data_IF_617179229972
#
_entry.id   IF_617179229972
#
_cell.length_a   1.000
_cell.length_b   1.000
_cell.length_c   1.000
_cell.angle_alpha   90.00
_cell.angle_beta   90.00
_cell.angle_gamma   90.00
#
_symmetry.space_group_name_H-M   'P 1'
#
loop_
_entity.id
_entity.type
_entity.pdbx_description
1 polymer ?
#
# COMPACT_ATOMS: atom_id res chain seq x y z
N UNK A 1 9.36 7.95 -13.55
CA UNK A 1 9.41 8.53 -12.58
C UNK A 1 8.20 8.59 -11.52
N UNK A 2 7.35 7.39 -12.12
CA UNK A 2 5.82 7.35 -11.18
C UNK A 2 5.54 7.63 -9.95
N UNK A 3 6.86 7.50 -8.56
CA UNK A 3 6.41 7.83 -7.82
C UNK A 3 6.43 9.50 -7.55
N UNK A 4 7.14 10.11 -8.03
CA UNK A 4 7.41 11.41 -8.18
C UNK A 4 5.55 12.18 -8.14
N UNK A 5 5.05 12.00 -8.70
CA UNK A 5 3.59 11.97 -9.86
C UNK A 5 2.96 11.36 -8.58
N UNK A 6 2.87 9.97 -8.22
CA UNK A 6 2.42 9.56 -7.00
C UNK A 6 2.99 10.45 -5.46
N UNK A 7 3.86 10.67 -5.53
CA UNK A 7 3.65 11.73 -3.94
C UNK A 7 3.51 13.24 -3.95
N UNK A 8 3.55 13.92 -5.26
CA UNK A 8 2.62 15.09 -5.80
C UNK A 8 0.84 15.23 -5.79
N UNK A 9 0.41 13.96 -5.92
CA UNK A 9 -0.82 13.53 -5.87
C UNK A 9 -1.20 13.17 -4.63
N UNK A 10 -0.33 13.11 -3.55
CA UNK A 10 -0.95 12.62 -2.52
C UNK A 10 -0.91 13.45 -1.19
N UNK A 11 0.27 14.75 -1.75
CA UNK A 11 0.82 15.34 -0.36
C UNK A 11 0.23 17.04 -1.24
N UNK A 12 -0.34 17.86 -0.11
CA UNK A 12 -0.35 18.86 -0.26
C UNK A 12 1.19 19.62 -1.11
N UNK A 13 0.60 20.19 -1.87
CA UNK A 13 1.65 21.39 -3.02
C UNK A 13 2.54 22.25 -2.20
N UNK A 14 1.85 23.23 -0.96
CA UNK A 14 2.46 23.74 0.09
C UNK A 14 3.27 23.15 1.17
N UNK A 15 2.96 21.73 1.03
CA UNK A 15 3.89 20.65 2.57
C UNK A 15 5.14 20.59 1.56
N UNK A 16 5.27 20.02 0.83
CA UNK A 16 6.45 20.04 -0.50
C UNK A 16 7.05 20.82 -0.70
N UNK A 17 6.54 22.17 -0.96
CA UNK A 17 7.22 23.41 -1.12
C UNK A 17 8.20 23.74 -0.11
N UNK A 18 6.94 23.32 1.17
CA UNK A 18 8.19 23.67 2.21
C UNK A 18 9.17 22.85 2.32
N UNK A 19 8.96 21.30 2.39
CA UNK A 19 10.13 20.52 2.71
C UNK A 19 10.85 20.59 1.65
N UNK A 20 10.80 20.58 0.51
CA UNK A 20 11.97 20.68 -0.65
C UNK A 20 12.53 22.10 -0.92
N UNK A 21 12.36 23.16 0.14
CA UNK A 21 12.96 24.51 0.05
C UNK A 21 13.13 24.90 1.52
N UNK A 22 13.87 23.85 2.67
CA UNK A 22 14.05 24.28 3.66
C UNK A 22 14.43 25.98 4.40
N UNK A 23 15.55 25.37 3.35
CA UNK A 23 16.34 27.38 3.58
C UNK A 23 16.32 28.52 2.48
N UNK A 24 15.24 28.29 2.18
CA UNK A 24 14.61 29.48 1.07
C UNK A 24 13.91 30.17 1.82
N UNK A 25 13.48 31.33 2.23
CA UNK A 25 12.41 32.83 2.45
C UNK A 25 11.22 32.87 1.66
N UNK A 26 10.42 32.01 1.55
CA UNK A 26 8.51 32.43 1.13
C UNK A 26 8.95 31.88 -0.33
N UNK A 27 9.26 29.97 -0.60
CA UNK A 27 9.04 29.66 -1.62
C UNK A 27 7.92 29.40 -2.06
N UNK A 28 8.36 29.70 -3.64
CA UNK A 28 6.47 28.89 -4.17
C UNK A 28 6.39 27.91 -5.09
N UNK A 29 7.74 27.17 -4.97
CA UNK A 29 7.79 26.31 -6.35
C UNK A 29 8.49 25.31 -5.63
N UNK A 30 7.95 24.04 -5.58
CA UNK A 30 8.40 22.25 -5.33
C UNK A 30 10.00 22.67 -6.26
N UNK A 31 10.95 22.30 -5.15
CA UNK A 31 12.19 21.88 -5.60
C UNK A 31 12.30 20.78 -6.48
N UNK A 32 11.99 20.16 -7.66
CA UNK A 32 11.70 19.38 -8.18
C UNK A 32 12.96 18.31 -8.32
N UNK A 33 14.51 18.50 -8.13
CA UNK A 33 16.12 17.96 -7.89
C UNK A 33 15.67 17.60 -6.99
N UNK A 34 15.76 18.51 -5.32
CA UNK A 34 15.65 17.36 -4.21
C UNK A 34 14.18 16.47 -4.30
N UNK A 35 13.08 16.88 -4.76
CA UNK A 35 11.97 15.78 -4.61
C UNK A 35 12.58 14.52 -5.52
N UNK A 36 13.69 15.06 -6.65
CA UNK A 36 13.97 13.60 -7.68
C UNK A 36 15.35 12.96 -6.73
N UNK A 37 15.91 13.51 -6.21
CA UNK A 37 16.39 12.96 -5.21
C UNK A 37 16.35 12.20 -3.73
N UNK A 38 14.72 12.31 -3.22
CA UNK A 38 15.04 11.54 -2.28
C UNK A 38 13.72 10.18 -2.91
N UNK A 39 13.02 10.44 -4.03
CA UNK A 39 12.55 9.60 -4.54
C UNK A 39 12.92 8.34 -5.21
N UNK A 40 14.51 8.92 -5.57
CA UNK A 40 15.97 7.84 -6.02
C UNK A 40 16.09 7.16 -4.85
N UNK A 41 16.15 7.85 -3.65
CA UNK A 41 16.60 7.04 -2.58
C UNK A 41 15.72 6.20 -1.98
N UNK A 42 14.56 6.57 -1.71
CA UNK A 42 13.40 5.38 -1.42
C UNK A 42 12.71 4.59 -2.26
N UNK A 43 13.06 4.56 -3.83
CA UNK A 43 13.07 3.40 -4.72
C UNK A 43 14.26 3.03 -4.85
N UNK A 44 15.34 2.97 -4.47
CA UNK A 44 16.35 1.99 -4.31
C UNK A 44 16.21 0.79 -3.07
N UNK A 45 16.05 1.82 -1.92
CA UNK A 45 15.67 1.36 -0.70
C UNK A 45 14.16 0.13 -0.47
N UNK A 46 13.26 0.79 -1.36
CA UNK A 46 12.49 -0.55 -1.67
C UNK A 46 12.59 -1.35 -2.29
N UNK A 47 13.17 -1.60 -3.38
CA UNK A 47 13.90 -2.62 -4.27
C UNK A 47 14.64 -3.58 -3.38
N UNK A 48 15.51 -2.87 -2.79
CA UNK A 48 16.66 -3.61 -1.49
C UNK A 48 15.77 -4.55 -0.39
N UNK A 49 14.90 -3.74 -0.09
CA UNK A 49 14.13 -4.62 1.08
C UNK A 49 12.94 -5.30 0.76
N UNK A 50 12.13 -5.15 -0.23
CA UNK A 50 11.07 -5.61 -0.99
C UNK A 50 10.92 -6.69 -2.19
N UNK A 51 12.63 -6.08 -2.58
CA UNK A 51 13.00 -6.92 -3.78
C UNK A 51 12.21 -7.15 -4.70
N UNK A 52 11.46 -5.93 -5.45
CA UNK A 52 10.92 -5.43 -6.44
C UNK A 52 11.27 -4.48 -6.23
N UNK A 53 10.85 -4.41 -8.52
CA UNK A 53 10.54 -2.90 -8.26
C UNK A 53 9.53 -1.92 -8.26
N UNK A 54 9.12 -0.89 -8.09
CA UNK A 54 8.10 -0.16 -7.52
C UNK A 54 7.28 0.13 -8.53
N UNK A 55 5.81 0.61 -8.36
CA UNK A 55 4.79 0.38 -9.27
C UNK A 55 4.06 1.90 -8.92
N UNK A 56 3.31 2.27 -9.66
CA UNK A 56 2.38 2.90 -9.19
C UNK A 56 0.70 2.30 -9.78
N UNK A 57 0.75 1.52 -9.65
CA UNK A 57 -0.10 0.44 -10.26
C UNK A 57 -0.69 -0.21 -8.66
N UNK A 58 0.21 -0.77 -8.46
CA UNK A 58 0.28 -0.78 -7.12
C UNK A 58 -0.26 -0.46 -6.17
N UNK A 59 -1.67 -0.17 -5.45
CA UNK A 59 -1.73 0.79 -4.50
C UNK A 59 -0.67 0.44 -3.12
N UNK A 60 -0.63 -0.87 -2.94
CA UNK A 60 0.36 -1.21 -1.93
C UNK A 60 2.14 -0.83 -1.89
N UNK A 61 2.54 -0.64 -3.11
CA UNK A 61 3.68 -0.10 -3.51
C UNK A 61 3.58 1.62 -2.97
N UNK A 62 2.69 2.64 -3.33
CA UNK A 62 2.34 3.91 -3.24
C UNK A 62 2.25 3.84 -1.49
N UNK A 63 1.26 3.37 -1.27
CA UNK A 63 1.10 3.63 0.33
C UNK A 63 2.37 3.03 1.68
N UNK A 64 3.22 2.31 0.77
CA UNK A 64 4.79 2.25 1.67
C UNK A 64 5.46 3.40 1.39
N UNK A 65 5.90 3.88 -0.21
CA UNK A 65 6.54 4.23 -0.87
C UNK A 65 6.57 5.92 -0.22
N UNK A 66 4.92 6.27 -0.22
CA UNK A 66 4.72 7.50 -0.12
C UNK A 66 5.51 8.34 0.55
N UNK A 67 4.64 7.32 2.08
CA UNK A 67 5.69 8.08 3.16
C UNK A 67 6.68 8.00 3.84
N UNK A 68 7.30 7.60 3.30
CA UNK A 68 8.89 7.10 3.28
C UNK A 68 9.49 8.63 2.20
N UNK A 69 8.84 8.45 1.32
CA UNK A 69 9.83 10.11 0.82
C UNK A 69 9.72 11.09 1.38
N UNK A 70 8.89 11.62 2.20
CA UNK A 70 8.30 12.31 3.03
C UNK A 70 9.23 12.35 4.34
N UNK A 71 9.73 11.41 4.97
CA UNK A 71 10.31 11.07 5.65
C UNK A 71 12.06 11.44 5.21
N UNK A 72 12.16 10.72 4.15
CA UNK A 72 13.18 11.68 3.56
C UNK A 72 13.91 12.48 3.30
N UNK A 73 12.76 13.59 3.11
CA UNK A 73 12.77 14.99 2.88
C UNK A 73 12.71 15.75 4.13
N UNK A 74 12.03 15.22 5.15
CA UNK A 74 12.98 15.78 6.73
C UNK A 74 13.90 15.09 7.24
N UNK A 75 14.35 13.96 6.58
CA UNK A 75 15.63 13.98 7.34
C UNK A 75 16.74 14.55 6.38
N UNK A 76 16.88 15.30 4.84
CA UNK A 76 17.02 16.34 4.40
C UNK A 76 17.20 17.75 4.97
N UNK A 77 16.46 18.11 5.20
CA UNK A 77 15.90 19.36 5.85
C UNK A 77 16.58 19.40 7.53
N UNK A 78 16.96 17.96 8.17
CA UNK A 78 17.60 17.94 9.54
C UNK A 78 16.23 17.91 10.78
N UNK A 79 15.11 17.87 10.30
CA UNK A 79 14.01 18.13 11.47
C UNK A 79 13.55 16.34 11.42
N UNK A 80 14.42 15.93 11.62
CA UNK A 80 13.97 13.88 12.16
C UNK A 80 12.92 14.32 13.29
N UNK A 81 11.85 13.77 12.49
CA UNK A 81 10.83 13.35 13.83
C UNK A 81 11.89 12.76 14.81
N UNK A 82 11.11 12.58 16.27
CA UNK A 82 11.10 11.69 16.87
C UNK A 82 10.76 10.10 16.87
N UNK A 83 10.13 10.39 15.81
CA UNK A 83 9.57 8.79 15.34
C UNK A 83 10.13 8.61 14.41
N UNK A 84 10.85 8.87 13.39
CA UNK A 84 11.67 8.69 12.34
C UNK A 84 12.21 7.29 12.26
N UNK A 85 12.95 6.48 13.52
CA UNK A 85 13.58 5.53 13.64
C UNK A 85 12.08 4.40 13.09
N UNK A 86 11.25 4.80 13.88
CA UNK A 86 9.74 4.00 14.06
C UNK A 86 9.15 4.14 12.48
N UNK A 87 9.33 4.96 11.57
CA UNK A 87 8.23 5.15 10.63
C UNK A 87 9.77 4.72 9.58
N UNK A 88 10.89 4.66 9.94
CA UNK A 88 11.67 3.93 9.05
C UNK A 88 11.68 2.21 8.98
N UNK A 89 11.77 1.46 10.54
CA UNK A 89 11.54 0.22 10.62
C UNK A 89 10.19 -0.22 9.90
N UNK A 90 8.92 0.90 10.73
CA UNK A 90 7.71 0.27 9.58
C UNK A 90 7.84 0.32 8.35
N UNK A 91 8.55 0.97 7.49
CA UNK A 91 8.61 0.75 5.82
C UNK A 91 9.58 -0.30 5.32
N UNK A 92 10.50 -0.93 6.67
CA UNK A 92 11.16 -1.95 6.49
C UNK A 92 10.38 -3.40 6.07
N UNK A 93 9.80 -3.09 7.55
CA UNK A 93 9.22 -4.48 7.69
C UNK A 93 7.25 -4.57 6.77
N UNK A 94 7.10 -3.41 5.95
CA UNK A 94 6.08 -3.35 5.22
C UNK A 94 6.75 -3.85 3.77
N UNK A 95 8.07 -3.31 4.10
CA UNK A 95 9.35 -3.84 2.66
C UNK A 95 9.06 -5.30 2.33
N UNK A 96 9.19 -6.01 3.82
CA UNK A 96 9.48 -7.33 4.05
C UNK A 96 8.06 -8.24 3.94
N UNK A 97 7.43 -8.09 4.72
CA UNK A 97 5.43 -8.29 4.94
C UNK A 97 5.38 -8.61 2.99
N UNK A 98 5.59 -7.78 2.07
CA UNK A 98 5.09 -7.80 0.58
C UNK A 98 6.30 -8.26 -0.08
N UNK A 99 7.40 -8.67 0.37
CA UNK A 99 8.83 -10.00 0.00
C UNK A 99 7.88 -11.12 0.10
N UNK A 100 7.80 -11.36 1.58
CA UNK A 100 6.77 -12.19 1.62
C UNK A 100 5.78 -12.75 1.49
N UNK A 101 5.23 -12.19 0.43
CA UNK A 101 3.28 -12.27 0.06
C UNK A 101 2.59 -12.14 1.01
N UNK A 102 2.96 -11.73 2.19
CA UNK A 102 1.86 -11.56 3.50
C UNK A 102 1.21 -10.29 3.52
N UNK A 103 1.45 -9.17 3.08
CA UNK A 103 0.63 -8.21 3.35
C UNK A 103 -0.87 -8.25 3.31
N UNK A 104 -1.31 -7.60 4.61
CA UNK A 104 -3.22 -7.97 4.32
C UNK A 104 -3.49 -6.47 3.93
N UNK A 105 -3.66 -6.46 2.08
CA UNK A 105 -4.40 -5.74 1.34
C UNK A 105 -4.57 -6.08 -0.11
N UNK A 106 -5.65 -5.68 -0.52
CA UNK A 106 -6.36 -6.25 -2.07
C UNK A 106 -5.72 -6.52 -2.75
N UNK A 107 -5.67 -7.76 -3.01
CA UNK A 107 -4.53 -8.62 -4.23
C UNK A 107 -5.48 -8.43 -5.05
N UNK A 108 -5.48 -7.74 -6.18
CA UNK A 108 -5.57 -7.39 -7.30
C UNK A 108 -4.66 -8.33 -8.33
N UNK A 109 -4.70 -9.60 -7.84
CA UNK A 109 -3.98 -10.83 -8.92
C UNK A 109 -5.09 -11.20 -9.99
N UNK A 110 -5.43 -10.58 -10.97
CA UNK A 110 -6.10 -10.89 -11.90
C UNK A 110 -5.74 -11.87 -12.61
N UNK A 111 -5.33 -13.06 -12.01
CA UNK A 111 -5.09 -14.59 -12.29
C UNK A 111 -6.41 -15.54 -12.40
N UNK A 112 -7.01 -15.45 -13.59
CA UNK A 112 -7.75 -16.60 -13.72
C UNK A 112 -7.34 -17.39 -14.40
N UNK A 113 -7.06 -18.35 -13.45
CA UNK A 113 -6.79 -19.45 -13.96
C UNK A 113 -8.20 -20.19 -14.10
N UNK A 114 -8.56 -20.08 -15.31
CA UNK A 114 -9.28 -21.37 -16.22
C UNK A 114 -8.79 -22.81 -15.20
N UNK A 115 -9.67 -23.11 -14.61
CA UNK A 115 -10.05 -24.82 -14.19
C UNK A 115 -10.71 -25.45 -15.19
N UNK A 116 -10.21 -26.46 -16.13
CA UNK A 116 -10.91 -27.36 -16.99
C UNK A 116 -12.06 -27.77 -15.94
N UNK A 117 -12.77 -28.10 -16.78
CA UNK A 117 -14.15 -28.53 -16.51
C UNK A 117 -13.64 -30.43 -15.84
N UNK A 118 -14.15 -30.34 -14.63
CA UNK A 118 -15.05 -31.81 -14.52
C UNK A 118 -16.49 -31.54 -13.60
N UNK A 119 -17.49 -32.57 -14.47
CA UNK A 119 -18.70 -32.81 -13.96
C UNK A 119 -18.95 -33.74 -13.33
N UNK A 120 -19.45 -33.97 -11.67
CA UNK A 120 -20.07 -35.31 -11.45
C UNK A 120 -21.11 -34.45 -10.28
N UNK A 121 -22.36 -34.32 -10.86
CA UNK A 121 -23.78 -34.25 -9.97
C UNK A 121 -23.73 -35.43 -8.73
N UNK A 122 -24.09 -34.68 -8.11
CA UNK A 122 -25.77 -35.88 -7.08
C UNK A 122 -26.79 -35.26 -6.23
N UNK A 123 -27.52 -34.60 -6.97
CA UNK A 123 -28.98 -34.45 -6.52
C UNK A 123 -29.36 -34.92 -4.98
N UNK A 124 -30.13 -33.79 -4.91
CA UNK A 124 -31.39 -33.40 -4.10
C UNK A 124 -32.31 -34.39 -3.83
N UNK A 125 -32.34 -35.14 -2.93
CA UNK A 125 -33.45 -35.96 -2.38
C UNK A 125 -34.53 -34.93 -1.36
N UNK A 126 -35.31 -34.57 -2.07
CA UNK A 126 -36.55 -33.98 -1.29
C UNK A 126 -37.07 -35.66 -0.79
N UNK A 127 -37.66 -35.66 0.76
CA UNK A 127 -39.22 -36.62 1.14
C UNK A 127 -40.06 -35.65 1.84
N UNK A 128 -41.29 -35.47 1.64
CA UNK A 128 -42.44 -35.11 2.32
C UNK A 128 -42.42 -35.91 3.38
N UNK A 129 -43.81 -35.14 4.23
CA UNK A 129 -44.64 -35.45 5.24
C UNK A 129 -44.62 -36.54 6.61
N UNK A 130 -45.07 -36.30 7.69
CA UNK A 130 -46.25 -35.67 7.83
C UNK A 130 -46.18 -35.63 9.50
N UNK A 131 -47.10 -34.77 10.16
CA UNK A 131 -48.75 -35.47 10.83
C UNK A 131 -48.69 -34.21 11.78
N UNK A 132 -49.70 -33.19 11.70
CA UNK A 132 -50.79 -32.57 12.58
C UNK A 132 -51.41 -33.94 13.67
N UNK A 133 -50.89 -33.47 14.59
CA UNK A 133 -51.95 -34.06 15.50
C UNK A 133 -51.77 -34.01 17.43
N UNK A 134 -52.75 -33.56 18.03
CA UNK A 134 -53.31 -33.60 19.32
C UNK A 134 -52.03 -33.63 20.42
N UNK A 135 -52.14 -32.35 21.47
CA UNK A 135 -51.93 -32.64 22.88
C UNK A 135 -52.06 -31.33 22.95
N UNK A 136 -54.02 -31.02 23.68
CA UNK A 136 -54.26 -30.61 24.55
C UNK A 136 -54.96 -31.56 25.28
N UNK A 137 -55.07 -31.96 26.54
CA UNK A 137 -55.77 -31.03 27.29
C UNK A 137 -55.22 -31.30 29.09
N UNK A 138 -54.63 -31.15 30.58
CA UNK A 138 -56.89 -30.44 30.58
C UNK A 138 -56.29 -29.41 31.77
#
# INVERSE_FOLDING_TARGET
MALIDDVQDRTPEQRLIELTNPRVPAPTTVNTTLLALAVSDVSAKFELYSATEYSSSNSTHVAIAVPAVMGKLYEYDGRISENYNEQLELFIANCELLKKGNMPGPVTTSGIVRETEDSSVTQRRENKKSHYDDFRPS
#
